data_IF_635748234211
#
_entry.id   IF_635748234211
#
_cell.length_a   1.000
_cell.length_b   1.000
_cell.length_c   1.000
_cell.angle_alpha   90.00
_cell.angle_beta   90.00
_cell.angle_gamma   90.00
#
_symmetry.space_group_name_H-M   'P 1'
#
loop_
_entity.id
_entity.type
_entity.pdbx_description
1 polymer ?
#
# COMPACT_ATOMS: atom_id res chain seq x y z
N UNK A 1 -10.99 -21.05 13.33
CA UNK A 1 -11.95 -22.22 14.50
C UNK A 1 -12.88 -20.93 14.60
N UNK A 2 -13.36 -19.73 14.29
CA UNK A 2 -14.04 -18.50 14.96
C UNK A 2 -15.41 -18.10 13.85
N UNK A 3 -15.85 -19.01 12.68
CA UNK A 3 -16.84 -18.38 12.16
C UNK A 3 -17.32 -19.46 11.51
N UNK A 4 -18.98 -19.76 11.71
CA UNK A 4 -19.33 -20.37 10.88
C UNK A 4 -19.66 -20.70 9.24
N UNK A 5 -20.22 -21.73 8.69
CA UNK A 5 -20.09 -21.18 7.15
C UNK A 5 -21.36 -19.59 6.92
N UNK A 6 -22.42 -19.51 7.71
CA UNK A 6 -22.72 -17.94 7.52
C UNK A 6 -22.03 -17.19 7.41
N UNK A 7 -21.24 -16.83 8.85
CA UNK A 7 -20.56 -15.79 9.07
C UNK A 7 -19.28 -15.42 8.53
N UNK A 8 -18.54 -17.04 7.82
CA UNK A 8 -17.65 -16.16 6.98
C UNK A 8 -17.92 -15.45 5.32
N UNK A 9 -19.15 -16.04 4.90
CA UNK A 9 -19.75 -15.51 3.86
C UNK A 9 -20.07 -14.03 4.53
N UNK A 10 -20.63 -13.57 5.14
CA UNK A 10 -20.38 -12.54 6.12
C UNK A 10 -19.46 -11.25 5.92
N UNK A 11 -18.54 -11.97 6.92
CA UNK A 11 -17.09 -11.39 6.77
C UNK A 11 -16.61 -11.27 5.55
N UNK A 12 -16.12 -12.22 4.45
CA UNK A 12 -16.20 -11.97 2.68
C UNK A 12 -16.97 -10.46 2.19
N UNK A 13 -18.40 -10.66 2.66
CA UNK A 13 -19.30 -9.55 2.37
C UNK A 13 -19.12 -8.38 3.10
N UNK A 14 -18.58 -8.28 4.16
CA UNK A 14 -18.33 -6.96 4.58
C UNK A 14 -17.03 -6.55 4.73
N UNK A 15 -16.13 -7.15 4.96
CA UNK A 15 -14.46 -6.85 4.20
C UNK A 15 -13.74 -6.75 3.43
N UNK A 16 -14.48 -7.13 2.25
CA UNK A 16 -14.58 -7.17 1.23
C UNK A 16 -14.82 -5.99 0.47
N UNK A 17 -14.26 -4.54 0.48
CA UNK A 17 -15.15 -3.52 -0.51
C UNK A 17 -15.94 -3.90 -1.74
N UNK A 18 -16.58 -3.42 -2.49
CA UNK A 18 -17.07 -3.76 -3.76
C UNK A 18 -15.46 -3.85 -5.36
N UNK A 19 -14.74 -2.84 -4.75
CA UNK A 19 -13.72 -2.97 -5.67
C UNK A 19 -12.76 -4.29 -5.39
N UNK A 20 -12.50 -4.67 -4.18
CA UNK A 20 -11.89 -5.72 -3.82
C UNK A 20 -12.64 -7.10 -4.35
N UNK A 21 -13.89 -7.20 -3.86
CA UNK A 21 -14.75 -8.27 -4.51
C UNK A 21 -14.80 -8.03 -6.53
N UNK A 22 -14.25 -7.07 -6.86
CA UNK A 22 -14.11 -7.29 -8.41
C UNK A 22 -12.59 -7.44 -8.45
N UNK A 23 -11.86 -7.31 -7.67
CA UNK A 23 -10.33 -7.82 -8.34
C UNK A 23 -10.00 -8.85 -7.60
N UNK A 24 -10.76 -9.48 -6.91
CA UNK A 24 -10.68 -11.03 -6.35
C UNK A 24 -11.90 -11.91 -6.44
N UNK A 25 -12.91 -11.44 -6.79
CA UNK A 25 -13.91 -12.23 -7.06
C UNK A 25 -13.57 -13.38 -8.37
N UNK A 26 -13.36 -13.03 -9.40
CA UNK A 26 -12.96 -14.59 -10.28
C UNK A 26 -11.87 -15.76 -9.41
N UNK A 27 -11.39 -14.84 -8.71
CA UNK A 27 -10.22 -16.22 -8.07
C UNK A 27 -10.59 -16.45 -6.97
N UNK A 28 -11.82 -16.13 -6.51
CA UNK A 28 -12.52 -16.59 -4.93
C UNK A 28 -14.11 -17.28 -5.43
N UNK A 29 -14.57 -16.99 -6.64
CA UNK A 29 -15.43 -18.04 -6.96
C UNK A 29 -15.57 -19.56 -7.14
N UNK A 30 -13.99 -19.69 -7.32
CA UNK A 30 -14.50 -21.28 -7.67
C UNK A 30 -13.46 -21.71 -6.09
N UNK A 31 -13.72 -21.10 -4.90
CA UNK A 31 -12.58 -21.50 -3.47
C UNK A 31 -13.68 -21.95 -2.84
N UNK A 32 -13.76 -22.74 -2.08
CA UNK A 32 -14.07 -23.78 -0.60
C UNK A 32 -14.07 -21.82 0.26
N UNK A 33 -14.60 -21.63 1.22
CA UNK A 33 -14.74 -20.44 2.28
C UNK A 33 -13.17 -20.53 2.46
N UNK A 34 -13.19 -21.71 3.36
CA UNK A 34 -11.80 -22.11 3.83
C UNK A 34 -10.85 -21.76 2.93
N UNK A 35 -10.66 -22.42 1.89
CA UNK A 35 -9.28 -21.89 0.95
C UNK A 35 -9.50 -20.34 0.34
N UNK A 36 -10.44 -19.90 0.54
CA UNK A 36 -10.51 -18.64 -0.01
C UNK A 36 -9.38 -17.34 1.01
N UNK A 37 -9.80 -17.67 2.32
CA UNK A 37 -9.27 -17.01 3.16
C UNK A 37 -7.50 -17.40 3.35
N UNK A 38 -7.31 -18.68 3.25
CA UNK A 38 -6.16 -19.31 3.04
C UNK A 38 -5.08 -18.70 1.99
N UNK A 39 -6.02 -18.55 0.78
CA UNK A 39 -5.50 -18.40 -0.98
C UNK A 39 -5.34 -16.77 -0.42
N UNK A 40 -6.00 -15.84 -0.03
CA UNK A 40 -5.55 -14.31 0.71
C UNK A 40 -4.53 -14.16 1.68
N UNK A 41 -4.34 -14.65 2.57
CA UNK A 41 -3.27 -14.65 3.35
C UNK A 41 -2.00 -15.34 2.86
N UNK A 42 -2.01 -16.55 2.22
CA UNK A 42 -0.59 -17.30 2.41
C UNK A 42 -0.30 -16.97 0.71
N UNK A 43 -1.54 -17.45 -0.01
CA UNK A 43 -1.29 -16.93 -1.79
C UNK A 43 -0.61 -15.64 -2.17
N UNK A 44 -1.61 -15.14 -2.07
CA UNK A 44 -1.67 -14.08 -2.28
C UNK A 44 -0.42 -12.94 -1.78
N UNK A 45 -0.32 -13.41 -0.20
CA UNK A 45 0.28 -12.76 0.83
C UNK A 45 -0.53 -11.34 1.55
N UNK A 46 -1.69 -11.58 1.47
CA UNK A 46 -2.36 -10.44 1.54
C UNK A 46 -1.73 -9.82 2.96
N UNK A 47 -1.89 -10.82 3.79
CA UNK A 47 -1.22 -10.19 5.59
C UNK A 47 -0.13 -9.53 5.50
N UNK A 48 0.91 -9.58 4.89
CA UNK A 48 2.42 -9.65 4.92
C UNK A 48 2.73 -8.01 3.46
N UNK A 49 1.23 -7.96 2.52
CA UNK A 49 2.41 -6.95 1.72
C UNK A 49 1.39 -5.63 2.48
N UNK A 50 2.31 -4.25 2.37
CA UNK A 50 2.01 -2.94 2.44
C UNK A 50 0.93 -2.85 1.46
N UNK A 51 0.32 -1.81 2.15
CA UNK A 51 -0.63 -1.42 1.20
C UNK A 51 -1.06 -0.80 -0.06
N UNK A 52 -0.06 0.04 -0.53
CA UNK A 52 0.72 -0.34 -1.87
C UNK A 52 0.89 -0.59 -2.91
N UNK A 53 0.88 -2.04 -2.56
CA UNK A 53 1.21 -3.16 -3.47
C UNK A 53 0.35 -4.56 -2.96
N UNK A 54 -0.46 -3.80 -2.70
CA UNK A 54 -2.18 -4.56 -2.74
C UNK A 54 -2.93 -4.50 -4.46
N UNK A 55 -3.89 -5.68 -4.61
CA UNK A 55 -4.38 -5.30 -5.89
C UNK A 55 -6.12 -4.37 -5.13
N UNK A 56 -5.77 -3.11 -6.17
CA UNK A 56 -6.99 -2.14 -5.18
C UNK A 56 -7.68 -1.88 -6.32
N UNK A 57 -7.41 -1.73 -7.32
CA UNK A 57 -8.82 -1.30 -8.86
C UNK A 57 -8.70 -2.53 -10.03
N UNK A 58 -9.93 -2.72 -10.36
CA UNK A 58 -9.43 -3.69 -11.11
C UNK A 58 -10.23 -2.79 -13.02
N UNK A 59 -9.52 -3.29 -13.74
CA UNK A 59 -9.90 -2.60 -14.94
C UNK A 59 -9.78 -3.67 -16.20
N UNK A 60 -9.81 -3.15 -17.35
CA UNK A 60 -10.01 -4.54 -18.45
C UNK A 60 -8.68 -5.28 -18.76
N UNK A 61 -7.29 -4.46 -18.92
CA UNK A 61 -5.89 -4.62 -19.02
C UNK A 61 -5.29 -4.94 -17.57
N UNK A 62 -6.29 -5.54 -16.15
CA UNK A 62 -5.51 -5.98 -15.12
C UNK A 62 -5.89 -5.19 -14.37
N UNK A 63 -6.01 -5.93 -12.89
CA UNK A 63 -6.05 -4.89 -11.44
C UNK A 63 -4.67 -4.11 -11.57
N UNK A 64 -4.78 -2.98 -10.74
CA UNK A 64 -3.79 -1.85 -10.53
C UNK A 64 -3.78 -1.84 -8.67
N UNK A 65 -2.49 -1.95 -8.54
CA UNK A 65 -1.57 -1.68 -7.20
C UNK A 65 -1.82 -0.20 -6.76
N UNK A 66 -2.17 0.63 -5.53
CA UNK A 66 -2.09 1.85 -5.38
C UNK A 66 -0.94 2.79 -6.08
N UNK A 67 0.54 1.65 -5.80
CA UNK A 67 1.85 2.29 -6.33
C UNK A 67 1.40 2.63 -7.77
N UNK A 68 0.52 1.59 -8.33
CA UNK A 68 0.38 1.82 -9.79
C UNK A 68 -0.32 3.00 -10.04
N UNK A 69 -1.54 2.91 -9.34
CA UNK A 69 -2.38 4.01 -9.33
C UNK A 69 -1.61 5.65 -9.03
N UNK A 70 -1.35 6.08 -8.32
CA UNK A 70 -0.07 6.93 -8.21
C UNK A 70 0.95 7.61 -9.58
N UNK A 71 1.30 6.00 -10.11
CA UNK A 71 2.13 7.07 -10.99
C UNK A 71 1.04 7.14 -12.20
N UNK A 72 -0.33 6.85 -12.72
CA UNK A 72 -1.02 7.61 -13.28
C UNK A 72 -1.81 8.59 -12.98
N UNK A 73 -1.82 8.93 -11.77
CA UNK A 73 -2.10 10.24 -10.97
C UNK A 73 -1.47 10.90 -11.44
N UNK A 74 -0.38 10.94 -10.90
CA UNK A 74 1.23 11.59 -11.18
C UNK A 74 1.34 12.07 -12.43
N UNK A 75 0.93 11.44 -13.80
CA UNK A 75 0.89 12.25 -15.14
C UNK A 75 0.14 12.85 -15.12
N UNK A 76 -1.05 12.92 -14.56
CA UNK A 76 -2.08 13.37 -14.81
C UNK A 76 -1.93 15.11 -14.57
N UNK A 77 -1.66 15.30 -12.97
CA UNK A 77 -1.68 16.61 -12.68
C UNK A 77 -0.31 16.99 -12.29
N UNK A 78 0.69 15.93 -12.10
CA UNK A 78 2.46 16.64 -11.40
C UNK A 78 3.25 16.49 -12.48
N UNK A 79 2.68 16.15 -14.32
CA UNK A 79 4.03 16.32 -14.97
C UNK A 79 4.01 17.67 -15.52
N UNK A 80 5.48 17.65 -15.78
CA UNK A 80 6.39 18.80 -16.03
C UNK A 80 7.34 18.47 -17.30
N UNK A 81 6.79 19.14 -18.18
CA UNK A 81 7.70 19.11 -20.21
C UNK A 81 7.78 17.71 -19.77
N UNK A 82 6.90 17.02 -20.00
CA UNK A 82 7.01 15.72 -20.30
C UNK A 82 7.66 14.29 -19.22
N UNK A 83 8.20 15.02 -18.06
CA UNK A 83 8.67 14.13 -16.61
C UNK A 83 7.59 14.51 -15.54
N UNK A 84 7.53 13.22 -14.73
CA UNK A 84 6.79 13.01 -13.57
C UNK A 84 8.07 12.83 -12.46
N UNK A 85 7.98 13.29 -11.30
CA UNK A 85 8.42 12.97 -10.11
C UNK A 85 7.52 12.14 -9.01
N UNK A 86 7.71 11.39 -8.72
CA UNK A 86 6.91 10.61 -7.62
C UNK A 86 8.37 10.21 -6.78
N UNK A 87 7.83 10.56 -5.19
CA UNK A 87 8.33 9.71 -4.02
C UNK A 87 7.55 9.09 -3.29
N UNK A 88 7.85 8.09 -3.22
CA UNK A 88 7.13 7.41 -1.73
C UNK A 88 7.63 6.75 -0.59
N UNK A 89 7.56 7.37 0.39
CA UNK A 89 7.68 6.77 1.61
C UNK A 89 7.21 5.69 2.66
N UNK A 90 8.51 4.45 2.49
CA UNK A 90 8.14 2.99 2.64
C UNK A 90 8.35 2.41 4.18
N UNK A 91 8.05 1.57 4.61
CA UNK A 91 8.80 1.11 5.57
C UNK A 91 10.33 0.04 5.27
N UNK A 92 11.37 0.29 5.91
CA UNK A 92 12.22 -0.53 5.36
C UNK A 92 12.43 -2.30 4.73
N UNK A 93 11.71 -2.66 6.09
CA UNK A 93 11.28 -3.50 5.12
C UNK A 93 10.55 -4.47 4.00
N UNK A 94 9.77 -3.47 3.31
CA UNK A 94 9.37 -3.36 2.13
C UNK A 94 9.54 -2.56 1.21
N UNK A 95 10.66 -1.75 1.10
CA UNK A 95 11.42 -1.32 0.31
C UNK A 95 11.96 -1.69 -0.86
N UNK A 96 12.48 -2.91 -0.90
CA UNK A 96 12.67 -4.38 -2.00
C UNK A 96 11.36 -4.30 -2.93
N UNK A 97 10.86 -4.89 -1.94
CA UNK A 97 9.55 -5.00 -3.01
C UNK A 97 8.34 -3.66 -3.45
N UNK A 98 8.36 -2.73 -3.27
CA UNK A 98 8.50 -1.29 -4.20
C UNK A 98 8.55 -1.65 -4.93
N UNK A 99 10.10 -1.29 -4.96
CA UNK A 99 11.60 -0.81 -5.92
C UNK A 99 11.20 -1.76 -7.32
N UNK A 100 10.90 -3.39 -6.70
CA UNK A 100 10.72 -4.33 -8.03
C UNK A 100 9.66 -4.36 -8.67
N UNK A 101 8.35 -3.95 -7.67
CA UNK A 101 7.33 -3.84 -8.30
C UNK A 101 7.39 -2.53 -9.44
N UNK A 102 7.59 -1.62 -8.85
CA UNK A 102 7.79 -0.28 -9.59
C UNK A 102 8.42 -0.53 -11.20
N UNK A 103 9.60 -1.43 -10.80
CA UNK A 103 11.02 -1.49 -12.22
C UNK A 103 10.16 -2.14 -13.04
N UNK A 104 9.11 -3.03 -12.44
CA UNK A 104 8.83 -4.16 -13.38
C UNK A 104 8.02 -3.31 -14.34
N UNK A 105 6.89 -2.42 -13.67
CA UNK A 105 6.10 -2.09 -14.23
C UNK A 105 6.54 -0.41 -15.85
N UNK A 106 7.40 0.02 -14.62
CA UNK A 106 7.43 1.85 -15.24
C UNK A 106 7.82 1.79 -16.49
N UNK A 107 8.33 0.91 -17.87
CA UNK A 107 8.34 0.96 -18.45
C UNK A 107 7.07 1.18 -19.66
N UNK A 108 6.20 0.34 -19.03
CA UNK A 108 4.41 -0.10 -19.45
C UNK A 108 3.92 1.45 -19.27
N UNK A 109 4.01 1.95 -18.19
CA UNK A 109 3.39 2.84 -17.73
C UNK A 109 3.72 4.09 -18.43
N UNK A 110 4.96 4.27 -18.68
CA UNK A 110 6.21 5.59 -19.45
C UNK A 110 5.46 5.66 -20.75
N UNK A 111 4.98 4.14 -21.65
CA UNK A 111 5.04 4.10 -22.72
C UNK A 111 3.70 4.31 -23.01
N UNK A 112 2.75 3.99 -22.17
CA UNK A 112 1.21 3.99 -21.94
C UNK A 112 0.68 5.73 -21.77
N UNK A 113 1.38 6.55 -21.00
CA UNK A 113 1.25 7.67 -20.65
C UNK A 113 1.47 8.80 -21.40
N UNK A 114 3.16 8.20 -22.14
CA UNK A 114 3.51 9.24 -22.55
C UNK A 114 4.30 10.63 -21.84
N UNK A 115 5.05 9.84 -20.88
CA UNK A 115 5.70 10.47 -20.29
C UNK A 115 7.27 9.82 -19.25
N UNK A 116 8.13 10.41 -18.63
CA UNK A 116 8.85 10.08 -18.11
C UNK A 116 9.04 9.82 -16.53
N UNK A 117 8.78 8.36 -16.10
CA UNK A 117 8.95 9.08 -14.67
C UNK A 117 10.35 9.20 -13.77
N UNK A 118 10.56 9.46 -12.71
CA UNK A 118 11.62 9.87 -11.87
C UNK A 118 11.07 9.34 -10.23
N UNK A 119 11.30 8.11 -10.16
CA UNK A 119 11.08 7.09 -8.63
C UNK A 119 11.85 7.74 -7.60
N UNK A 120 11.60 7.91 -6.68
CA UNK A 120 12.49 7.86 -5.57
C UNK A 120 11.88 7.39 -4.08
N UNK A 121 12.79 7.43 -3.22
CA UNK A 121 12.60 6.33 -2.06
C UNK A 121 12.89 7.15 -1.20
N UNK A 122 12.14 7.42 0.43
CA UNK A 122 12.82 7.11 1.55
C UNK A 122 12.15 6.42 2.34
N UNK A 123 12.76 6.13 3.46
CA UNK A 123 12.14 5.10 4.63
C UNK A 123 11.79 6.16 5.53
N UNK A 124 10.90 5.80 6.51
CA UNK A 124 10.70 6.61 7.86
C UNK A 124 11.91 6.64 9.00
N UNK A 125 12.13 7.63 9.39
CA UNK A 125 13.01 7.97 10.13
C UNK A 125 13.03 7.25 11.58
N UNK A 126 13.65 6.02 12.09
CA UNK A 126 13.59 5.74 13.33
C UNK A 126 13.64 6.70 14.34
N UNK A 127 14.33 7.76 14.51
CA UNK A 127 14.30 8.61 15.63
C UNK A 127 12.53 9.76 15.23
N UNK A 128 12.10 9.04 14.55
CA UNK A 128 9.96 9.31 14.47
C UNK A 128 9.71 8.23 15.20
N UNK A 129 9.70 7.03 15.51
CA UNK A 129 8.91 6.29 16.24
C UNK A 129 8.30 6.52 17.33
N UNK A 130 7.14 6.32 18.02
CA UNK A 130 6.42 6.03 18.99
C UNK A 130 6.85 4.70 20.29
N UNK A 131 6.55 5.55 21.51
CA UNK A 131 6.67 3.89 22.28
C UNK A 131 5.57 3.39 22.10
N UNK A 132 5.13 2.54 22.31
CA UNK A 132 3.99 1.41 22.74
C UNK A 132 2.87 1.48 23.38
N UNK A 133 2.28 1.88 24.03
CA UNK A 133 1.40 2.56 25.19
C UNK A 133 0.50 1.03 25.76
N UNK A 134 0.12 0.75 26.50
CA UNK A 134 -0.75 -0.48 27.43
C UNK A 134 -2.13 0.69 26.98
N UNK A 135 -3.46 -0.02 27.36
CA UNK A 135 -4.81 0.83 27.48
C UNK A 135 -4.42 1.74 29.02
N UNK A 136 -3.85 1.40 30.14
CA UNK A 136 -3.71 1.62 30.95
C UNK A 136 -2.88 3.51 31.02
N UNK A 137 -2.14 3.38 29.71
CA UNK A 137 -1.33 4.39 29.30
C UNK A 137 0.72 3.93 29.70
N UNK A 138 0.69 3.30 30.75
CA UNK A 138 1.88 2.81 30.80
C UNK A 138 2.26 2.16 29.34
N UNK A 139 4.00 2.36 29.36
CA UNK A 139 4.55 1.98 28.36
C UNK A 139 4.43 0.54 28.12
N UNK A 140 4.25 0.36 26.88
CA UNK A 140 4.42 -1.63 26.61
C UNK A 140 5.87 -2.08 26.69
N UNK A 141 6.02 -3.05 27.20
CA UNK A 141 7.21 -3.68 27.22
C UNK A 141 7.01 -5.33 26.55
N UNK A 142 8.01 -5.58 25.59
CA UNK A 142 8.02 -7.01 25.24
C UNK A 142 8.92 -7.93 26.25
N UNK A 143 8.73 -9.42 26.03
CA UNK A 143 8.68 -10.18 27.19
C UNK A 143 10.15 -10.55 27.52
N UNK A 144 11.31 -9.86 26.81
CA UNK A 144 12.29 -9.72 27.29
C UNK A 144 12.54 -8.18 28.03
N UNK A 145 11.74 -7.57 28.82
CA UNK A 145 11.40 -6.69 29.18
C UNK A 145 11.88 -4.80 28.74
N UNK A 146 12.38 -5.30 27.19
CA UNK A 146 12.22 -3.81 26.55
C UNK A 146 11.15 -2.85 26.20
N UNK A 147 11.54 -1.72 25.84
CA UNK A 147 10.33 -0.61 25.72
C UNK A 147 10.30 -1.23 23.78
N UNK A 148 9.05 -1.10 23.72
CA UNK A 148 8.54 -1.49 22.15
C UNK A 148 8.33 -0.13 21.50
N UNK A 149 9.14 0.01 19.88
CA UNK A 149 9.04 1.13 19.66
C UNK A 149 8.31 1.03 17.91
N UNK A 150 7.45 1.56 17.84
CA UNK A 150 6.72 1.43 16.48
C UNK A 150 6.93 2.86 15.82
N UNK A 151 6.58 2.47 14.28
CA UNK A 151 6.55 3.76 13.53
C UNK A 151 5.15 4.51 13.77
N UNK A 152 5.48 6.18 13.76
CA UNK A 152 4.87 7.07 13.91
C UNK A 152 3.79 6.91 12.90
N UNK A 153 2.72 7.73 13.33
CA UNK A 153 1.30 8.30 12.37
C UNK A 153 2.21 9.28 11.18
N UNK A 154 1.51 10.10 10.40
CA UNK A 154 1.42 10.65 9.30
C UNK A 154 2.89 12.10 9.70
N UNK A 155 2.34 12.20 10.81
CA UNK A 155 3.22 13.24 11.16
C UNK A 155 4.53 13.14 11.71
N UNK A 156 4.62 11.99 11.56
CA UNK A 156 6.11 11.31 11.50
C UNK A 156 6.59 11.77 10.05
N UNK A 157 6.56 11.75 9.28
CA UNK A 157 6.87 12.10 7.50
C UNK A 157 7.23 13.22 7.46
N UNK A 158 7.10 14.02 7.83
CA UNK A 158 7.23 15.67 8.11
C UNK A 158 9.00 15.98 7.67
N UNK A 159 9.71 15.03 8.23
CA UNK A 159 10.93 15.14 8.09
C UNK A 159 11.52 14.75 6.80
N UNK A 160 11.11 13.05 6.35
CA UNK A 160 10.98 12.89 4.92
C UNK A 160 10.46 14.17 3.31
N UNK A 161 9.08 14.49 4.01
CA UNK A 161 8.78 15.59 3.15
C UNK A 161 9.62 16.96 3.16
N UNK A 162 10.30 16.98 4.57
CA UNK A 162 11.09 18.42 4.39
C UNK A 162 12.61 18.19 3.42
N UNK A 163 12.79 16.89 3.25
CA UNK A 163 13.73 16.33 2.50
C UNK A 163 13.65 16.69 1.00
N UNK A 164 12.41 16.89 0.18
CA UNK A 164 12.18 16.92 -0.99
C UNK A 164 12.42 18.48 -1.32
N UNK A 165 13.55 18.64 -2.24
CA UNK A 165 13.48 19.69 -3.39
C UNK A 165 12.40 19.59 -4.49
N UNK A 166 11.44 20.45 -3.98
CA UNK A 166 10.77 21.01 -5.38
C UNK A 166 9.76 22.44 -4.65
N UNK A 167 9.32 23.10 -5.86
CA UNK A 167 8.34 24.00 -5.77
C UNK A 167 7.21 23.67 -5.40
N UNK A 168 6.52 22.70 -6.39
CA UNK A 168 5.08 22.11 -5.03
C UNK A 168 5.37 20.77 -5.07
N UNK A 169 4.43 20.52 -4.20
CA UNK A 169 4.11 18.52 -3.76
C UNK A 169 3.26 18.34 -3.52
N UNK A 170 2.59 17.81 -4.11
CA UNK A 170 1.12 16.85 -4.40
C UNK A 170 1.31 15.89 -2.85
N UNK A 171 0.81 15.62 -1.43
CA UNK A 171 0.71 14.87 -0.83
C UNK A 171 -0.63 13.97 -0.63
N UNK A 172 -0.11 12.84 -0.99
CA UNK A 172 -1.57 11.56 -1.19
C UNK A 172 -1.25 10.97 0.16
N UNK A 173 -2.27 9.74 0.46
CA UNK A 173 -1.87 8.45 1.02
C UNK A 173 -2.04 7.96 0.13
N UNK A 174 -1.05 6.81 0.41
CA UNK A 174 -0.75 5.53 -0.74
C UNK A 174 -2.43 4.77 -1.08
N UNK A 175 -3.71 4.97 -0.27
CA UNK A 175 -4.36 4.54 -0.40
C UNK A 175 -5.79 5.59 -1.33
N UNK A 176 -5.33 6.76 -1.31
CA UNK A 176 -6.13 7.59 -1.54
C UNK A 176 -5.88 7.73 -3.22
N UNK A 177 -6.62 6.93 -3.54
CA UNK A 177 -6.59 6.92 -5.20
C UNK A 177 -7.63 6.73 -5.55
N UNK A 178 -8.01 7.08 -7.31
CA UNK A 178 -9.34 6.73 -7.28
C UNK A 178 -9.07 6.24 -8.92
N UNK A 179 -10.61 5.52 -9.66
CA UNK A 179 -9.83 4.86 -10.54
C UNK A 179 -10.62 5.98 -11.70
N UNK A 180 -9.27 5.12 -12.98
CA UNK A 180 -9.80 6.22 -14.26
C UNK A 180 -11.53 6.14 -14.79
#
# INVERSE_FOLDING_TARGET
EYLDDGKKTDFIEKFLSEKDRFAFGPQLAHLEEQSAVSHLLKDMNYGNLPKGLLLFHSYEDGPRTPALEHLVEGAMYAASKGEVNIHFTVSHEHLPLFQAHIAENLAAYENKLGVKFHVSYSEQKPSTDTIAANPDGTPFRTADGKLLFRPGGHGALIENLNEQEADIIFIKNIDNVVPD
#
